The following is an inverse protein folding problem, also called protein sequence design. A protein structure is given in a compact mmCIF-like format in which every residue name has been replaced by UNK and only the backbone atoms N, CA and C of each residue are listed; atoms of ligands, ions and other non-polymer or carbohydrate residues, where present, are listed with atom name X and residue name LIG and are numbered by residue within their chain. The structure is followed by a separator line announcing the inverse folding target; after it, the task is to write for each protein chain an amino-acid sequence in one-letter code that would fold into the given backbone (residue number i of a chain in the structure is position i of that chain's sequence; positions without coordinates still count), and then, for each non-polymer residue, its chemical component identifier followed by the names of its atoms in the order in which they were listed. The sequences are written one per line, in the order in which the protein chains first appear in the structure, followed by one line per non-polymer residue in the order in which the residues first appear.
data_IF_716260970738
#
_entry.id   IF_716260970738
#
_cell.length_a   1.000
_cell.length_b   1.000
_cell.length_c   1.000
_cell.angle_alpha   90.00
_cell.angle_beta   90.00
_cell.angle_gamma   90.00
#
_symmetry.space_group_name_H-M   'P 1'
#
loop_
_entity.id
_entity.type
_entity.pdbx_description
1 polymer ?
#
# COMPACT_ATOMS: atom_id res chain seq x y z
N UNK A 1 49.76 12.11 6.22
CA UNK A 1 48.51 11.90 6.52
C UNK A 1 47.86 13.13 5.56
N UNK A 2 46.82 12.60 4.59
CA UNK A 2 45.74 12.93 3.83
C UNK A 2 44.53 13.46 4.29
N UNK A 3 43.84 14.59 5.32
CA UNK A 3 43.31 15.22 6.01
C UNK A 3 42.01 14.99 4.50
N UNK A 4 41.27 13.45 4.89
CA UNK A 4 40.22 13.75 4.16
C UNK A 4 39.27 15.01 4.44
N UNK A 5 39.00 15.87 3.19
CA UNK A 5 37.48 16.88 3.83
C UNK A 5 36.90 16.11 4.26
N UNK A 6 36.26 16.39 4.91
CA UNK A 6 34.65 16.23 5.45
C UNK A 6 34.01 16.53 3.79
N UNK A 7 32.89 15.61 3.33
CA UNK A 7 32.05 16.42 2.23
C UNK A 7 30.73 16.60 2.76
N UNK A 8 30.76 18.03 3.08
CA UNK A 8 29.45 19.07 3.99
C UNK A 8 28.09 18.26 2.87
N UNK A 9 27.20 17.79 3.65
CA UNK A 9 26.35 17.55 2.65
C UNK A 9 25.53 18.39 2.57
N UNK A 10 26.48 19.12 0.98
CA UNK A 10 25.85 20.14 0.12
C UNK A 10 24.13 20.05 0.13
N UNK A 11 23.06 20.71 0.42
CA UNK A 11 21.88 20.97 0.51
C UNK A 11 21.19 19.79 -0.93
N UNK A 12 21.24 18.42 -0.81
CA UNK A 12 20.25 17.54 -1.55
C UNK A 12 19.02 18.20 -1.89
N UNK A 13 18.68 18.41 -3.05
CA UNK A 13 16.99 19.06 -3.74
C UNK A 13 16.49 18.15 -2.20
N UNK A 14 15.01 19.13 -2.52
CA UNK A 14 14.11 18.99 -1.55
C UNK A 14 13.30 17.35 -2.11
N UNK A 15 13.62 16.61 -1.27
CA UNK A 15 13.24 14.91 -2.09
C UNK A 15 11.89 14.92 -2.05
N UNK A 16 10.90 14.54 -2.88
CA UNK A 16 9.85 14.18 -2.90
C UNK A 16 9.13 12.91 -1.88
N UNK A 17 8.37 13.80 -1.24
CA UNK A 17 7.84 12.88 0.24
C UNK A 17 6.48 12.38 -0.21
N UNK A 18 5.93 11.06 -0.32
CA UNK A 18 5.35 10.20 -1.00
C UNK A 18 4.40 9.53 0.18
N UNK A 19 2.96 9.29 0.31
CA UNK A 19 2.82 7.79 1.26
C UNK A 19 1.30 7.87 0.35
N UNK A 20 1.07 6.58 0.53
CA UNK A 20 0.20 5.71 -0.16
C UNK A 20 -0.43 5.08 0.93
N UNK A 21 -1.85 5.80 1.65
CA UNK A 21 -2.71 5.76 2.35
C UNK A 21 -3.93 4.42 1.71
N UNK A 22 -4.18 3.67 2.52
CA UNK A 22 -5.24 2.56 2.14
C UNK A 22 -5.46 1.63 3.26
N UNK A 23 -6.41 0.46 3.02
CA UNK A 23 -6.44 -0.53 3.91
C UNK A 23 -5.81 -1.49 3.31
N UNK A 24 -5.42 -2.86 3.64
CA UNK A 24 -5.10 -4.07 3.32
C UNK A 24 -6.01 -4.89 2.10
N UNK A 25 -5.23 -5.19 1.25
CA UNK A 25 -6.19 -6.08 0.01
C UNK A 25 -6.19 -5.31 -0.72
N UNK A 26 -6.50 -3.98 -0.85
CA UNK A 26 -6.92 -2.99 -1.96
C UNK A 26 -5.48 -2.63 -3.03
N UNK A 27 -5.18 -4.03 -3.39
CA UNK A 27 -3.88 -3.80 -4.66
C UNK A 27 -2.80 -2.27 -4.11
N UNK A 28 -2.26 -2.51 -2.93
CA UNK A 28 -1.26 -1.41 -2.66
C UNK A 28 0.04 -1.97 -3.16
N UNK A 29 0.47 -3.09 -3.35
CA UNK A 29 1.41 -4.26 -3.58
C UNK A 29 2.01 -3.44 -5.03
N UNK A 30 0.74 -3.62 -5.97
CA UNK A 30 0.93 -3.54 -7.37
C UNK A 30 1.42 -1.83 -7.52
N UNK A 31 0.67 -1.01 -6.85
CA UNK A 31 1.15 0.58 -6.98
C UNK A 31 2.56 0.68 -6.30
N UNK A 32 2.88 0.05 -5.17
CA UNK A 32 4.23 0.08 -4.85
C UNK A 32 5.75 -0.09 -5.83
N UNK A 33 5.07 -1.49 -6.29
CA UNK A 33 6.01 -2.13 -6.87
C UNK A 33 6.58 -1.07 -8.58
N UNK A 34 5.17 -0.88 -9.22
CA UNK A 34 5.24 -0.13 -10.51
C UNK A 34 6.04 1.50 -9.92
N UNK A 35 6.04 1.75 -9.03
CA UNK A 35 6.40 3.11 -8.69
C UNK A 35 8.17 2.70 -7.94
N UNK A 36 8.29 1.36 -7.77
CA UNK A 36 9.90 0.66 -7.83
C UNK A 36 10.24 0.88 -8.97
N UNK A 37 9.76 0.82 -9.95
CA UNK A 37 10.52 0.67 -11.36
C UNK A 37 11.11 2.27 -11.46
N UNK A 38 10.92 3.20 -11.11
CA UNK A 38 11.68 3.94 -11.50
C UNK A 38 12.94 4.06 -10.83
N UNK A 39 14.11 4.62 -11.47
CA UNK A 39 15.02 4.49 -10.86
C UNK A 39 15.60 4.91 -9.66
N UNK A 40 14.92 6.46 -9.92
CA UNK A 40 15.40 7.70 -8.83
C UNK A 40 14.20 7.84 -7.33
N UNK A 41 12.97 6.81 -6.99
CA UNK A 41 12.19 6.33 -6.66
C UNK A 41 12.86 4.98 -5.45
N UNK A 42 12.63 5.54 -4.79
CA UNK A 42 12.70 4.15 -3.47
C UNK A 42 11.24 4.35 -2.58
N UNK A 43 10.31 3.14 -2.61
CA UNK A 43 8.55 3.27 -2.37
C UNK A 43 9.24 2.05 -1.74
N UNK A 44 9.08 2.20 0.16
CA UNK A 44 8.56 1.64 0.88
C UNK A 44 7.95 0.45 0.84
N UNK A 45 7.65 -0.63 1.67
CA UNK A 45 6.54 -1.50 2.13
C UNK A 45 5.81 -0.76 3.09
N UNK A 46 5.79 -1.77 3.92
CA UNK A 46 4.81 -1.47 5.40
C UNK A 46 5.23 -0.94 6.78
N UNK A 47 5.93 -0.06 6.83
CA UNK A 47 6.33 0.49 8.08
C UNK A 47 6.06 0.57 9.20
N UNK A 48 4.92 0.86 9.44
CA UNK A 48 3.82 0.24 10.20
C UNK A 48 3.47 -1.12 10.96
N UNK A 49 3.98 -2.20 10.26
CA UNK A 49 3.27 -3.52 10.36
C UNK A 49 3.34 -3.69 12.15
N UNK A 50 2.56 -4.09 12.53
CA UNK A 50 2.79 -4.70 14.21
C UNK A 50 3.67 -4.43 15.21
N UNK A 51 4.56 -5.71 14.44
CA UNK A 51 5.72 -6.88 14.49
C UNK A 51 6.79 -6.56 13.93
N UNK A 52 6.67 -5.52 12.61
CA UNK A 52 7.81 -5.53 11.88
C UNK A 52 7.63 -4.35 11.63
N UNK A 53 9.02 -3.60 10.57
CA UNK A 53 9.57 -2.80 10.08
C UNK A 53 9.55 -3.21 8.75
N UNK A 54 8.72 -3.25 7.61
CA UNK A 54 8.73 -3.89 6.36
C UNK A 54 9.51 -2.89 5.21
N UNK A 55 10.68 -2.47 5.07
CA UNK A 55 10.97 -1.80 4.04
C UNK A 55 10.59 -1.95 2.43
N UNK A 56 11.43 -3.00 2.45
CA UNK A 56 11.06 -4.00 0.66
C UNK A 56 10.72 -5.39 1.55
N UNK A 57 10.34 -6.25 0.74
CA UNK A 57 10.37 -8.12 0.78
C UNK A 57 11.60 -8.79 1.27
N UNK A 58 12.51 -8.19 0.80
CA UNK A 58 13.80 -8.86 1.70
C UNK A 58 14.75 -8.01 2.39
N UNK A 59 13.81 -6.90 2.68
CA UNK A 59 14.44 -5.98 3.88
C UNK A 59 13.59 -5.58 4.89
N UNK A 60 13.57 -6.76 5.84
CA UNK A 60 12.42 -6.79 6.95
C UNK A 60 13.20 -6.65 8.11
N UNK A 61 13.17 -5.50 8.95
CA UNK A 61 13.61 -5.11 10.46
C UNK A 61 12.45 -6.21 11.58
N UNK A 62 12.63 -7.18 12.51
CA UNK A 62 11.97 -7.48 13.20
C UNK A 62 12.17 -7.19 14.49
N UNK A 63 13.34 -6.60 14.71
CA UNK A 63 14.28 -6.36 15.98
C UNK A 63 13.18 -5.49 16.90
N UNK A 64 13.27 -5.69 18.19
CA UNK A 64 12.96 -5.03 19.32
C UNK A 64 12.78 -3.98 19.31
N UNK A 65 14.29 -3.30 19.13
CA UNK A 65 15.12 -2.15 19.16
C UNK A 65 14.15 -1.05 18.15
N UNK A 66 14.46 -1.62 16.28
CA UNK A 66 13.57 -1.49 15.79
C UNK A 66 12.38 -0.94 15.41
N UNK A 67 11.63 -1.45 16.13
CA UNK A 67 10.32 -1.38 16.00
C UNK A 67 9.90 -0.52 17.77
N UNK A 68 10.38 -0.67 18.52
CA UNK A 68 10.57 0.26 19.83
C UNK A 68 10.53 1.67 19.38
N UNK A 69 11.91 1.90 18.48
CA UNK A 69 12.17 3.26 17.94
C UNK A 69 11.22 4.05 17.28
N UNK A 70 10.58 3.21 15.92
CA UNK A 70 9.53 3.76 15.56
C UNK A 70 8.21 4.01 16.54
N UNK A 71 7.55 2.90 16.99
CA UNK A 71 6.77 3.32 17.69
C UNK A 71 6.82 4.20 19.01
N UNK A 72 7.59 4.67 19.27
CA UNK A 72 7.70 5.59 20.33
C UNK A 72 7.88 6.67 19.89
N UNK A 73 8.67 7.31 18.81
CA UNK A 73 7.96 8.75 17.78
C UNK A 73 8.06 8.29 16.31
N UNK A 74 7.09 7.86 15.91
CA UNK A 74 6.34 7.75 14.80
C UNK A 74 6.65 8.87 13.86
N UNK A 75 6.96 10.40 14.04
CA UNK A 75 6.73 11.30 13.12
C UNK A 75 8.39 11.41 13.10
N UNK A 76 9.10 11.13 14.21
CA UNK A 76 10.83 11.30 14.08
C UNK A 76 11.10 9.84 12.85
N UNK A 77 10.34 8.80 13.14
CA UNK A 77 10.66 7.81 12.16
C UNK A 77 10.37 8.08 10.97
N UNK A 78 9.00 8.50 10.69
CA UNK A 78 9.13 9.39 9.18
C UNK A 78 9.88 10.07 8.52
N UNK A 79 9.85 11.08 9.04
CA UNK A 79 11.15 12.08 9.28
C UNK A 79 12.73 11.96 8.25
N UNK A 80 12.91 10.75 9.60
CA UNK A 80 14.38 10.10 8.95
C UNK A 80 14.33 9.12 7.92
N UNK A 81 13.26 8.68 7.73
CA UNK A 81 12.85 7.71 6.10
C UNK A 81 12.31 8.80 5.51
N UNK A 82 12.11 9.85 4.82
CA UNK A 82 12.36 10.72 4.22
C UNK A 82 13.00 11.86 3.92
N UNK A 83 14.63 11.55 4.56
CA UNK A 83 15.31 12.24 4.72
C UNK A 83 16.63 11.16 4.20
N UNK A 84 15.78 10.02 3.62
CA UNK A 84 16.82 8.51 3.23
C UNK A 84 17.89 8.44 4.22
N UNK A 85 17.77 8.53 5.89
CA UNK A 85 18.31 8.31 6.89
C UNK A 85 18.43 6.68 6.98
N UNK A 86 17.95 5.52 5.91
CA UNK A 86 17.92 4.19 5.56
C UNK A 86 18.84 3.75 4.50
N UNK A 87 18.80 4.49 3.62
CA UNK A 87 19.40 4.02 2.35
C UNK A 87 20.77 4.36 2.66
N UNK A 88 21.92 3.78 2.14
CA UNK A 88 23.36 3.99 1.72
C UNK A 88 23.50 5.29 1.14
N UNK A 89 24.45 5.78 2.10
CA UNK A 89 25.26 7.80 0.92
C UNK A 89 24.91 7.60 -0.27
N UNK A 90 25.48 6.58 -1.21
CA UNK A 90 25.91 6.42 -2.49
C UNK A 90 24.50 6.33 -3.32
N UNK A 91 23.46 5.73 -2.45
CA UNK A 91 22.36 5.27 -3.43
C UNK A 91 21.30 6.89 -3.25
N UNK A 92 21.58 7.28 -2.08
CA UNK A 92 20.81 8.78 -2.17
C UNK A 92 21.65 9.59 -2.93
N UNK A 93 22.75 9.23 -4.02
CA UNK A 93 23.05 10.28 -5.13
C UNK A 93 21.74 10.49 -5.76
N UNK A 94 21.02 9.56 -6.61
CA UNK A 94 20.29 8.91 -7.41
C UNK A 94 18.58 9.05 -7.00
N UNK A 95 18.42 8.73 -5.79
CA UNK A 95 16.71 9.19 -5.35
C UNK A 95 16.53 10.86 -5.27
N UNK A 96 15.45 11.04 -5.63
CA UNK A 96 14.39 12.17 -6.02
C UNK A 96 13.31 12.12 -4.99
N UNK A 97 12.74 11.03 -4.88
CA UNK A 97 11.91 10.45 -4.43
C UNK A 97 11.59 9.40 -3.55
N UNK A 98 10.95 9.63 -1.84
CA UNK A 98 11.37 8.69 -1.46
C UNK A 98 9.32 8.51 -0.69
N UNK A 99 8.64 7.59 -0.84
CA UNK A 99 7.31 6.63 0.03
C UNK A 99 7.61 5.68 0.63
N UNK A 100 6.19 5.45 1.42
CA UNK A 100 5.43 4.60 1.61
C UNK A 100 4.13 3.95 1.98
N UNK A 101 4.54 2.83 2.17
CA UNK A 101 3.10 2.43 2.32
C UNK A 101 2.43 2.58 4.08
N UNK A 102 1.15 3.25 4.06
CA UNK A 102 0.50 3.41 5.78
C UNK A 102 -0.77 2.80 5.30
N UNK A 103 -1.12 1.81 6.01
CA UNK A 103 -2.58 1.36 6.12
C UNK A 103 -2.90 2.30 7.65
N UNK A 104 -4.65 2.21 7.17
CA UNK A 104 -5.42 3.75 8.20
C UNK A 104 -5.56 3.26 9.52
N UNK A 105 -5.16 2.02 9.40
CA UNK A 105 -5.28 1.26 10.78
C UNK A 105 -4.26 1.15 11.72
N UNK A 106 -3.00 0.98 11.03
CA UNK A 106 -1.91 0.78 11.84
C UNK A 106 -1.48 1.73 12.71
N UNK A 107 -0.99 2.93 12.54
CA UNK A 107 -0.40 3.69 13.62
C UNK A 107 -1.15 5.43 13.36
N UNK A 108 -2.42 5.93 14.09
CA UNK A 108 -2.91 6.80 14.08
C UNK A 108 -1.87 8.24 14.00
N UNK A 109 -0.83 8.39 15.01
CA UNK A 109 0.21 9.44 15.21
C UNK A 109 0.94 9.35 13.43
N UNK A 110 1.28 8.61 13.35
CA UNK A 110 1.80 7.99 12.17
C UNK A 110 0.94 8.87 11.02
N UNK A 111 -0.47 8.95 10.39
CA UNK A 111 -1.48 9.09 9.95
C UNK A 111 -1.45 10.57 10.14
N UNK A 112 -1.27 11.00 11.41
CA UNK A 112 -1.68 12.31 11.89
C UNK A 112 -0.33 13.04 11.08
N UNK A 113 0.49 12.81 11.63
CA UNK A 113 1.50 13.15 11.00
C UNK A 113 1.68 13.08 9.66
N UNK A 114 1.90 12.36 8.66
CA UNK A 114 1.67 12.12 7.11
C UNK A 114 0.58 13.50 6.99
N UNK A 115 -0.18 13.60 7.64
CA UNK A 115 -1.78 14.53 7.03
C UNK A 115 -1.31 15.67 6.92
N UNK A 116 -0.15 16.31 7.76
CA UNK A 116 -0.13 17.89 8.01
C UNK A 116 1.58 17.80 7.97
N UNK A 117 2.31 16.68 7.18
CA UNK A 117 3.35 16.99 6.23
C UNK A 117 3.20 17.72 4.71
N UNK A 118 4.43 17.56 4.26
CA UNK A 118 3.56 18.31 2.44
C UNK A 118 4.19 17.11 1.48
N UNK A 119 3.87 16.12 1.97
CA UNK A 119 4.16 14.80 1.13
C UNK A 119 2.75 14.61 0.15
N UNK A 120 2.97 13.99 -1.22
CA UNK A 120 1.71 13.98 -1.97
C UNK A 120 1.36 12.34 -1.23
N UNK A 121 0.15 12.81 -0.96
CA UNK A 121 -0.73 11.66 -0.69
C UNK A 121 -1.37 10.94 -1.44
N UNK A 122 -1.08 9.84 -1.40
CA UNK A 122 -1.79 8.94 -2.22
C UNK A 122 -3.18 8.09 -1.77
N UNK A 123 -4.63 8.19 -2.06
CA UNK A 123 -5.36 7.18 -1.29
C UNK A 123 -5.87 6.25 -2.25
N UNK A 124 -5.44 4.96 -1.99
CA UNK A 124 -6.23 3.90 -2.60
C UNK A 124 -7.23 3.13 -1.95
N UNK A 125 -8.44 2.70 -2.84
CA UNK A 125 -9.61 2.46 -1.91
C UNK A 125 -9.76 1.08 -3.49
N UNK A 126 -10.97 0.19 -3.22
CA UNK A 126 -10.98 -0.78 -3.64
C UNK A 126 -12.55 -1.13 -3.35
N UNK A 127 -13.70 -0.78 -4.54
CA UNK A 127 -14.94 -0.84 -4.12
C UNK A 127 -16.03 -2.23 -4.51
N UNK A 128 -15.18 -3.41 -4.42
CA UNK A 128 -15.73 -4.38 -4.42
C UNK A 128 -15.13 -5.01 -2.97
N UNK A 129 -15.41 -5.10 -2.31
CA UNK A 129 -15.67 -5.62 -1.07
C UNK A 129 -15.35 -7.00 -0.74
N UNK A 130 -16.49 -7.90 -1.37
CA UNK A 130 -16.62 -9.48 -1.39
C UNK A 130 -14.90 -9.88 -2.16
N UNK A 131 -14.40 -9.08 -3.26
CA UNK A 131 -13.52 -9.40 -3.63
C UNK A 131 -11.97 -9.43 -2.42
N UNK A 132 -12.26 -8.15 -1.40
CA UNK A 132 -11.23 -7.57 -0.46
C UNK A 132 -11.37 -9.04 0.42
N UNK A 133 -12.55 -9.02 1.01
CA UNK A 133 -13.10 -9.89 2.13
C UNK A 133 -12.74 -11.53 1.83
N UNK A 134 -12.61 -11.74 0.43
CA UNK A 134 -12.27 -13.57 -0.10
C UNK A 134 -10.60 -13.81 -0.14
N UNK A 135 -10.05 -12.23 -0.79
CA UNK A 135 -8.38 -12.34 -0.73
C UNK A 135 -7.90 -12.32 0.87
N UNK A 136 -8.67 -11.37 1.29
CA UNK A 136 -8.32 -11.24 2.94
C UNK A 136 -7.92 -12.85 3.71
N UNK A 137 -9.10 -13.20 3.45
CA UNK A 137 -9.57 -14.62 4.00
C UNK A 137 -8.47 -15.57 3.60
N UNK A 138 -8.13 -15.89 2.40
CA UNK A 138 -7.02 -16.50 1.51
C UNK A 138 -5.78 -16.33 2.31
N UNK A 139 -5.78 -15.30 2.36
CA UNK A 139 -4.30 -14.87 2.49
C UNK A 139 -4.09 -15.31 4.02
N UNK A 140 -4.73 -15.12 4.93
CA UNK A 140 -5.01 -15.63 6.22
C UNK A 140 -4.75 -17.12 6.45
N UNK A 141 -5.31 -17.68 5.55
CA UNK A 141 -5.49 -18.89 5.84
C UNK A 141 -3.91 -19.42 4.64
N UNK A 142 -3.25 -19.05 4.24
CA UNK A 142 -2.40 -19.67 3.11
C UNK A 142 -1.06 -18.70 3.55
N UNK A 143 -0.83 -18.02 4.25
CA UNK A 143 -0.01 -17.40 4.39
C UNK A 143 0.82 -16.56 3.25
N UNK A 144 -0.02 -16.14 2.16
CA UNK A 144 0.47 -15.89 0.74
C UNK A 144 -0.10 -14.42 0.93
N UNK A 145 0.47 -13.44 1.13
CA UNK A 145 -0.10 -12.02 0.97
C UNK A 145 0.39 -11.29 -0.35
N UNK A 146 1.46 -11.81 -0.87
CA UNK A 146 1.90 -11.43 -2.58
C UNK A 146 2.46 -12.38 -3.37
N UNK A 147 1.92 -12.47 -4.87
CA UNK A 147 2.63 -13.60 -5.84
C UNK A 147 2.92 -12.27 -7.05
N UNK A 148 4.35 -12.70 -7.70
CA UNK A 148 5.22 -12.40 -8.67
C UNK A 148 5.62 -13.29 -9.17
N UNK A 149 6.36 -13.50 -10.66
CA UNK A 149 7.02 -14.46 -11.28
C UNK A 149 7.97 -15.71 -10.76
N UNK A 150 8.87 -14.80 -9.45
CA UNK A 150 9.62 -16.11 -8.97
C UNK A 150 8.32 -16.86 -8.23
N UNK A 151 7.43 -16.74 -7.78
CA UNK A 151 6.95 -17.77 -6.86
C UNK A 151 5.36 -17.75 -7.42
N UNK A 152 5.38 -17.40 -8.64
CA UNK A 152 4.34 -17.71 -9.70
C UNK A 152 4.16 -19.04 -10.65
N UNK A 153 5.59 -19.67 -11.14
CA UNK A 153 5.60 -20.78 -11.22
C UNK A 153 4.81 -21.98 -11.14
N UNK A 154 5.16 -22.14 -9.13
CA UNK A 154 3.93 -23.13 -8.57
C UNK A 154 2.06 -22.47 -8.73
N UNK A 155 1.71 -23.03 -8.69
CA UNK A 155 -0.19 -22.75 -8.74
C UNK A 155 -0.69 -22.01 -7.55
N UNK A 156 -0.89 -21.21 -7.68
CA UNK A 156 -1.90 -20.45 -6.69
C UNK A 156 -2.70 -21.64 -5.68
N UNK A 157 -2.42 -21.01 -4.55
CA UNK A 157 -3.11 -22.12 -3.40
C UNK A 157 -4.30 -21.81 -3.53
N UNK A 158 -5.11 -22.69 -4.13
CA UNK A 158 -6.41 -22.95 -4.15
C UNK A 158 -7.01 -22.89 -2.92
N UNK A 159 -7.04 -22.35 -2.34
CA UNK A 159 -7.58 -22.01 -0.87
C UNK A 159 -8.68 -21.55 -1.12
N UNK A 160 -9.84 -22.54 -1.21
CA UNK A 160 -11.25 -22.25 -0.58
C UNK A 160 -11.55 -21.22 0.83
N UNK A 161 -12.34 -19.96 1.47
CA UNK A 161 -12.79 -19.89 2.57
C UNK A 161 -14.16 -20.16 2.51
N UNK A 162 -14.61 -20.54 3.97
CA UNK A 162 -16.18 -20.16 4.35
C UNK A 162 -16.39 -18.53 4.09
N UNK A 163 -17.64 -18.67 3.34
CA UNK A 163 -18.36 -17.39 3.67
C UNK A 163 -19.55 -17.61 4.83
N UNK A 164 -19.33 -16.05 5.69
CA UNK A 164 -20.37 -15.67 7.24
C UNK A 164 -20.40 -14.14 6.91
N UNK A 165 -22.01 -14.39 6.77
CA UNK A 165 -22.49 -13.06 6.28
C UNK A 165 -22.53 -11.80 7.52
N UNK A 166 -22.29 -11.98 8.74
CA UNK A 166 -21.94 -11.13 10.15
C UNK A 166 -20.67 -10.66 10.02
N UNK A 167 -19.81 -11.60 9.69
CA UNK A 167 -18.15 -11.81 9.71
C UNK A 167 -17.87 -10.34 8.72
N UNK A 168 -18.50 -11.12 7.01
CA UNK A 168 -18.59 -9.88 6.16
C UNK A 168 -19.09 -8.70 6.36
N UNK A 169 -20.28 -8.23 7.03
CA UNK A 169 -20.61 -7.12 7.54
C UNK A 169 -19.94 -6.17 8.18
N UNK A 170 -19.27 -6.96 9.13
CA UNK A 170 -17.93 -6.29 10.38
C UNK A 170 -16.82 -6.01 9.58
N UNK A 171 -16.56 -6.66 8.35
CA UNK A 171 -15.32 -6.60 7.49
C UNK A 171 -15.63 -5.02 6.85
N UNK A 172 -16.85 -5.19 6.07
CA UNK A 172 -17.12 -4.35 5.14
C UNK A 172 -17.20 -2.91 5.69
N UNK A 173 -17.86 -2.91 6.78
CA UNK A 173 -18.28 -1.64 7.78
C UNK A 173 -16.96 -1.05 8.05
N UNK A 174 -16.17 -1.80 9.11
CA UNK A 174 -14.63 -1.08 9.63
C UNK A 174 -13.75 -0.64 8.63
N UNK A 175 -13.96 -1.31 7.14
CA UNK A 175 -12.80 -0.61 6.34
C UNK A 175 -13.67 0.95 5.68
N UNK A 176 -15.25 0.64 5.39
CA UNK A 176 -16.35 2.13 4.83
C UNK A 176 -15.73 2.90 6.04
N UNK A 177 -15.91 2.99 7.46
CA UNK A 177 -16.03 3.48 8.74
C UNK A 177 -14.34 4.11 8.54
N UNK A 178 -13.44 3.80 8.32
CA UNK A 178 -12.17 3.74 8.45
C UNK A 178 -11.83 4.95 6.95
N UNK A 179 -11.94 4.76 5.93
CA UNK A 179 -11.70 5.14 4.36
C UNK A 179 -12.56 6.52 5.09
N UNK A 180 -13.89 6.61 5.76
CA UNK A 180 -14.62 7.63 5.42
C UNK A 180 -14.30 8.99 7.06
N UNK A 181 -13.36 8.29 7.69
CA UNK A 181 -12.49 9.19 8.93
C UNK A 181 -11.61 9.86 8.30
N UNK A 182 -10.54 9.23 7.24
CA UNK A 182 -9.50 9.29 6.59
C UNK A 182 -10.27 10.55 5.99
N UNK A 183 -11.09 10.57 4.94
CA UNK A 183 -11.68 11.77 4.06
C UNK A 183 -12.41 12.81 4.79
N UNK A 184 -13.11 12.41 6.01
CA UNK A 184 -13.14 13.47 6.93
C UNK A 184 -12.51 14.53 7.33
N UNK A 185 -11.15 13.48 8.03
CA UNK A 185 -10.10 14.44 8.29
C UNK A 185 -9.29 15.18 7.24
N UNK A 186 -8.95 14.71 5.77
CA UNK A 186 -8.30 15.01 4.39
C UNK A 186 -8.83 16.37 4.44
N UNK A 187 -10.82 16.16 4.17
CA UNK A 187 -11.35 17.43 4.29
C UNK A 187 -10.84 18.40 5.04
N UNK A 188 -11.23 18.28 6.37
CA UNK A 188 -11.06 19.55 7.80
C UNK A 188 -9.89 20.12 7.46
N UNK A 189 -8.47 19.35 6.85
CA UNK A 189 -7.25 19.88 6.66
C UNK A 189 -7.01 20.56 5.53
N UNK A 190 -8.26 20.33 4.37
CA UNK A 190 -7.88 21.34 2.95
C UNK A 190 -6.70 20.66 2.43
N UNK A 191 -6.47 19.18 2.60
CA UNK A 191 -5.07 18.11 2.44
C UNK A 191 -5.61 17.68 0.82
N UNK A 192 -4.73 18.21 -0.41
CA UNK A 192 -5.08 17.62 -1.77
C UNK A 192 -4.35 15.77 -1.29
N UNK A 193 -5.07 14.94 -1.87
CA UNK A 193 -4.32 14.19 -2.12
C UNK A 193 -5.24 13.80 -4.06
N UNK A 194 -3.89 12.31 -4.20
CA UNK A 194 -4.43 12.12 -5.28
C UNK A 194 -5.18 10.62 -5.06
N UNK A 195 -6.77 10.47 -5.06
CA UNK A 195 -7.48 9.58 -5.36
C UNK A 195 -7.29 8.26 -6.55
N UNK A 196 -7.04 6.74 -5.87
CA UNK A 196 -7.00 5.85 -6.81
C UNK A 196 -8.21 4.62 -6.16
N UNK A 197 -9.07 3.95 -7.12
CA UNK A 197 -9.68 3.29 -7.45
C UNK A 197 -8.90 2.21 -7.82
N UNK A 198 -8.67 0.82 -7.29
CA UNK A 198 -8.22 -0.07 -7.53
C UNK A 198 -8.35 -0.82 -9.31
N UNK A 199 -9.99 -0.67 -9.05
CA UNK A 199 -10.82 -1.23 -10.73
C UNK A 199 -10.05 -0.37 -11.72
N UNK A 200 -10.24 1.02 -11.69
CA UNK A 200 -9.69 2.05 -12.08
C UNK A 200 -8.27 1.88 -12.63
N UNK A 201 -7.16 1.70 -11.68
CA UNK A 201 -6.09 1.60 -12.11
C UNK A 201 -5.93 0.74 -12.81
N UNK A 202 -6.39 -0.56 -12.87
CA UNK A 202 -5.83 -1.89 -13.13
C UNK A 202 -6.58 -1.82 -14.70
N UNK A 203 -7.81 -1.27 -14.82
CA UNK A 203 -8.51 -1.19 -16.39
C UNK A 203 -8.44 0.31 -17.59
N UNK A 204 -7.56 1.24 -16.79
CA UNK A 204 -7.44 2.59 -17.15
C UNK A 204 -5.70 2.84 -17.34
N UNK A 205 -5.06 2.69 -18.22
CA UNK A 205 -3.84 3.16 -18.05
C UNK A 205 -3.40 4.69 -17.80
N UNK A 206 -4.67 5.65 -18.08
CA UNK A 206 -4.44 7.23 -18.16
C UNK A 206 -4.41 7.31 -16.42
N UNK A 207 -5.24 6.34 -15.79
CA UNK A 207 -4.76 6.54 -13.75
C UNK A 207 -3.68 6.45 -13.54
N UNK A 208 -3.01 5.59 -14.04
CA UNK A 208 -1.70 5.80 -13.92
C UNK A 208 -0.37 6.68 -14.47
N UNK A 209 -0.75 7.16 -15.56
CA UNK A 209 -0.19 8.34 -16.22
C UNK A 209 -0.60 9.43 -15.12
N UNK A 210 -1.46 10.11 -15.04
CA UNK A 210 -2.23 10.79 -13.46
C UNK A 210 -1.49 10.87 -12.30
N UNK A 211 -1.58 9.78 -11.95
CA UNK A 211 -0.87 9.69 -11.04
C UNK A 211 0.63 10.16 -10.77
N UNK A 212 1.45 9.65 -11.65
CA UNK A 212 2.83 9.66 -11.72
C UNK A 212 2.76 11.01 -12.03
N UNK A 213 2.30 11.81 -12.46
CA UNK A 213 2.15 13.44 -13.17
C UNK A 213 2.12 14.63 -12.10
N UNK A 214 0.70 13.94 -11.06
CA UNK A 214 0.50 14.43 -9.93
C UNK A 214 1.65 14.04 -9.01
N UNK A 215 3.16 13.05 -8.80
CA UNK A 215 3.70 12.75 -8.07
C UNK A 215 5.34 13.69 -8.89
N UNK A 216 5.30 13.94 -9.90
CA UNK A 216 5.72 15.15 -10.95
C UNK A 216 7.11 14.51 -11.01
N UNK A 217 6.49 13.61 -11.59
CA UNK A 217 7.85 12.74 -12.67
C UNK A 217 6.94 12.42 -14.02
N UNK A 218 7.82 12.01 -14.58
CA UNK A 218 7.68 11.74 -16.17
C UNK A 218 7.27 10.29 -16.43
N UNK A 219 5.84 9.98 -16.77
CA UNK A 219 5.53 7.97 -17.26
C UNK A 219 6.48 7.63 -17.69
N UNK A 220 7.16 8.05 -19.13
CA UNK A 220 8.51 7.38 -19.88
C UNK A 220 9.77 6.32 -18.97
N UNK A 221 9.57 7.30 -17.63
CA UNK A 221 10.73 6.41 -16.58
C UNK A 221 10.37 5.26 -16.32
N UNK A 222 9.33 4.77 -16.10
CA UNK A 222 8.58 3.98 -15.38
C UNK A 222 8.27 2.15 -16.38
N UNK A 223 8.70 1.57 -15.66
CA UNK A 223 8.24 -0.19 -16.10
C UNK A 223 6.79 -0.37 -16.00
N UNK A 224 6.35 -1.74 -16.23
CA UNK A 224 5.41 -2.47 -15.77
C UNK A 224 5.42 -3.21 -14.46
N UNK A 225 4.69 -3.47 -13.83
CA UNK A 225 4.51 -3.69 -12.15
C UNK A 225 4.73 -5.65 -12.15
N UNK A 226 5.69 -5.81 -11.97
CA UNK A 226 6.36 -7.07 -11.62
C UNK A 226 5.12 -8.20 -11.04
N UNK A 227 4.21 -7.96 -10.35
CA UNK A 227 3.16 -8.44 -9.74
C UNK A 227 2.25 -9.04 -10.63
N UNK A 228 2.04 -10.15 -10.17
CA UNK A 228 0.74 -11.20 -10.97
C UNK A 228 -0.59 -10.86 -10.10
N UNK A 229 -1.65 -11.43 -10.65
CA UNK A 229 -3.03 -11.24 -10.34
C UNK A 229 -3.18 -12.71 -9.14
N UNK A 230 -3.67 -12.28 -8.30
CA UNK A 230 -3.48 -13.93 -7.24
C UNK A 230 -4.77 -14.82 -7.44
N UNK A 231 -5.52 -14.38 -7.58
CA UNK A 231 -7.12 -15.13 -7.32
C UNK A 231 -8.24 -14.94 -8.48
N UNK A 232 -8.40 -16.06 -8.65
CA UNK A 232 -9.74 -15.98 -9.89
C UNK A 232 -10.49 -14.86 -10.14
N UNK A 233 -11.08 -14.60 -10.96
CA UNK A 233 -12.40 -13.27 -11.12
C UNK A 233 -13.83 -13.71 -11.04
N UNK A 234 -13.40 -14.98 -10.90
CA UNK A 234 -15.31 -15.76 -10.01
C UNK A 234 -14.75 -15.77 -8.82
N UNK A 235 -15.63 -14.47 -8.12
CA UNK A 235 -15.83 -14.29 -6.42
C UNK A 235 -16.21 -15.16 -5.88
N UNK A 236 -17.43 -16.01 -6.15
CA UNK A 236 -18.31 -17.03 -5.71
C UNK A 236 -16.96 -18.31 -5.52
N UNK A 237 -16.40 -18.77 -6.89
CA UNK A 237 -15.30 -19.85 -6.32
C UNK A 237 -14.31 -19.78 -5.80
N UNK A 238 -14.12 -18.74 -5.08
CA UNK A 238 -13.48 -18.53 -3.84
C UNK A 238 -13.55 -18.86 -2.76
N UNK A 239 -14.90 -19.06 -2.72
CA UNK A 239 -15.58 -19.67 -1.13
C UNK A 239 -15.53 -21.39 -1.20
N UNK A 240 -15.97 -22.07 -0.07
CA UNK A 240 -16.14 -23.40 0.01
C UNK A 240 -18.05 -23.58 -0.35
N UNK A 241 -18.90 -22.00 0.04
CA UNK A 241 -20.19 -22.12 0.31
C UNK A 241 -20.98 -21.16 -0.85
N UNK A 242 -20.54 -21.58 -1.83
CA UNK A 242 -21.03 -20.09 -2.86
C UNK A 242 -22.30 -20.01 -2.96
N UNK A 243 -23.02 -20.32 -2.11
CA UNK A 243 -25.03 -20.33 -2.69
C UNK A 243 -25.20 -19.14 -1.38
N UNK A 244 -24.46 -19.29 -0.47
CA UNK A 244 -24.71 -18.58 0.90
C UNK A 244 -23.76 -16.89 0.18
N UNK A 245 -23.10 -17.20 -0.25
CA UNK A 245 -22.49 -15.42 -0.72
C UNK A 245 -23.33 -14.89 -2.26
N UNK A 246 -24.26 -16.02 -3.08
CA UNK A 246 -25.00 -15.39 -3.70
C UNK A 246 -26.52 -14.76 -3.28
N UNK A 247 -26.62 -15.45 -2.25
CA UNK A 247 -28.03 -15.21 -1.22
C UNK A 247 -27.83 -14.12 -0.55
N UNK A 248 -26.68 -13.76 -0.57
CA UNK A 248 -26.27 -12.42 0.66
C UNK A 248 -26.30 -11.37 -0.56
N UNK A 249 -25.96 -12.02 -1.51
CA UNK A 249 -25.37 -10.84 -2.81
C UNK A 249 -26.89 -10.09 -3.13
N UNK A 250 -27.91 -11.54 -3.52
CA UNK A 250 -29.13 -10.72 -3.97
C UNK A 250 -30.28 -10.10 -2.56
N UNK A 251 -30.18 -10.69 -1.53
CA UNK A 251 -30.85 -10.02 -0.50
C UNK A 251 -30.29 -8.46 -0.34
N UNK A 252 -28.81 -8.62 -0.45
CA UNK A 252 -28.72 -6.80 -0.79
C UNK A 252 -28.53 -6.24 -1.91
N UNK A 253 -28.71 -7.13 -3.16
CA UNK A 253 -29.20 -6.19 -4.34
C UNK A 253 -28.03 -5.36 -4.84
N UNK A 254 -26.45 -6.40 -4.65
CA UNK A 254 -25.52 -5.93 -4.93
C UNK A 254 -24.48 -6.78 -5.86
N UNK A 255 -25.51 -7.85 -6.75
CA UNK A 255 -24.85 -8.14 -8.05
C UNK A 255 -23.35 -7.58 -8.62
N UNK A 256 -23.27 -6.39 -8.51
CA UNK A 256 -22.16 -6.09 -9.16
C UNK A 256 -20.82 -6.63 -8.16
N UNK A 257 -21.20 -7.55 -6.95
CA UNK A 257 -19.85 -7.82 -5.86
C UNK A 257 -19.19 -8.90 -6.53
N UNK A 258 -19.80 -10.05 -7.53
CA UNK A 258 -20.12 -11.24 -8.16
C UNK A 258 -19.03 -11.09 -9.18
N UNK A 259 -18.97 -9.73 -9.49
CA UNK A 259 -17.67 -9.03 -11.04
C UNK A 259 -16.71 -8.67 -10.35
#
# INVERSE_FOLDING_TARGET
MVKKKGLKMADKPNIKKMCLICMDRTGSNMISSRLNTHPRIRFYNELFHRQYVIFQDDRVNGSVEMVSKRDRDPAAFISQVWSGGYEPSEDLENIDGIGFKLFINHNAEALRYVVNTNAKLIFLRRRNPLLRFSSFKIAVRTGEWKRNEANGEAPAKKAKVKFHAPEFRAYMNNFQTLETLLEMTLNRWNRKYFNVWYEDFVQQDIVWKNLVRYLGYDVADFGESPLLKQNTDDVAARFSNPDDVREYVEQMKRYDWLQ
#
